data_IF_935952071622
#
_entry.id   IF_935952071622
#
_cell.length_a   1.000
_cell.length_b   1.000
_cell.length_c   1.000
_cell.angle_alpha   90.00
_cell.angle_beta   90.00
_cell.angle_gamma   90.00
#
_symmetry.space_group_name_H-M   'P 1'
#
loop_
_entity.id
_entity.type
_entity.pdbx_description
1 polymer ?
#
# COMPACT_ATOMS: atom_id res chain seq x y z
N UNK A 1 -16.26 -4.27 -26.23
CA UNK A 1 -14.42 -5.13 -26.20
C UNK A 1 -14.05 -6.08 -26.93
N UNK A 2 -13.67 -6.49 -27.47
CA UNK A 2 -13.34 -8.04 -28.09
C UNK A 2 -12.67 -8.69 -27.62
N UNK A 3 -13.66 -10.07 -27.22
CA UNK A 3 -12.61 -10.57 -26.37
C UNK A 3 -11.76 -11.72 -26.02
N UNK A 4 -11.31 -11.58 -27.21
CA UNK A 4 -9.92 -12.27 -27.82
C UNK A 4 -8.81 -11.42 -27.43
N UNK A 5 -8.97 -9.98 -27.77
CA UNK A 5 -7.83 -8.68 -27.02
C UNK A 5 -7.88 -9.00 -25.42
N UNK A 6 -9.09 -9.14 -24.97
CA UNK A 6 -8.94 -9.18 -23.45
C UNK A 6 -8.18 -10.07 -22.91
N UNK A 7 -8.27 -11.68 -23.57
CA UNK A 7 -7.71 -13.16 -23.17
C UNK A 7 -6.44 -12.81 -23.52
N UNK A 8 -5.91 -12.61 -24.41
CA UNK A 8 -4.09 -12.05 -24.52
C UNK A 8 -3.76 -10.84 -23.73
N UNK A 9 -4.59 -10.02 -23.02
CA UNK A 9 -4.10 -8.84 -22.44
C UNK A 9 -3.91 -9.54 -20.82
N UNK A 10 -4.78 -10.04 -20.74
CA UNK A 10 -4.80 -10.67 -19.29
C UNK A 10 -3.92 -12.00 -19.11
N UNK A 11 -3.66 -12.64 -20.32
CA UNK A 11 -2.83 -13.59 -20.00
C UNK A 11 -0.94 -13.37 -19.78
N UNK A 12 -0.77 -12.30 -20.63
CA UNK A 12 0.22 -11.60 -20.19
C UNK A 12 0.56 -11.13 -19.06
N UNK A 13 -0.38 -10.31 -18.84
CA UNK A 13 -0.47 -9.79 -17.28
C UNK A 13 -0.72 -10.46 -16.07
N UNK A 14 -1.16 -11.78 -15.89
CA UNK A 14 -1.74 -12.60 -15.12
C UNK A 14 -0.27 -12.74 -14.10
N UNK A 15 1.08 -13.12 -14.76
CA UNK A 15 2.12 -13.28 -13.61
C UNK A 15 2.88 -12.27 -13.20
N UNK A 16 2.35 -11.22 -13.46
CA UNK A 16 3.20 -10.20 -12.79
C UNK A 16 2.14 -9.55 -11.75
N UNK A 17 0.76 -9.77 -12.34
CA UNK A 17 -0.04 -9.44 -11.10
C UNK A 17 -0.49 -10.23 -9.80
N UNK A 18 0.28 -11.94 -10.51
CA UNK A 18 0.31 -12.56 -8.97
C UNK A 18 1.46 -12.50 -8.00
N UNK A 19 2.26 -11.99 -8.48
CA UNK A 19 3.67 -11.56 -7.53
C UNK A 19 3.08 -10.19 -6.95
N UNK A 20 2.97 -9.18 -7.58
CA UNK A 20 2.65 -8.67 -6.95
C UNK A 20 1.52 -8.26 -5.86
N UNK A 21 0.33 -9.37 -6.20
CA UNK A 21 -0.96 -9.86 -5.31
C UNK A 21 -0.49 -10.30 -4.28
N UNK A 22 0.69 -11.41 -4.51
CA UNK A 22 1.27 -11.91 -3.62
C UNK A 22 2.18 -11.31 -2.33
N UNK A 23 3.06 -10.55 -2.91
CA UNK A 23 4.17 -9.36 -2.23
C UNK A 23 3.37 -8.88 -1.28
N UNK A 24 2.09 -7.86 -1.61
CA UNK A 24 1.25 -6.81 -1.42
C UNK A 24 0.46 -8.01 -0.02
N UNK A 25 0.01 -9.15 -0.37
CA UNK A 25 -0.68 -9.72 0.64
C UNK A 25 0.00 -10.50 2.29
N UNK A 26 1.73 -10.41 1.55
CA UNK A 26 2.20 -11.35 3.03
C UNK A 26 2.83 -9.91 3.13
N UNK A 27 3.35 -8.91 3.28
CA UNK A 27 3.72 -7.55 3.55
C UNK A 27 2.55 -7.25 4.15
N UNK A 28 1.33 -6.76 3.88
CA UNK A 28 0.38 -6.59 4.85
C UNK A 28 0.08 -7.38 5.71
N UNK A 29 -0.01 -8.53 6.02
CA UNK A 29 -0.43 -9.70 6.82
C UNK A 29 0.39 -9.65 8.01
N UNK A 30 1.83 -9.57 7.53
CA UNK A 30 2.92 -9.90 8.24
C UNK A 30 3.07 -8.54 9.09
N UNK A 31 2.54 -7.08 8.60
CA UNK A 31 2.47 -6.06 8.97
C UNK A 31 1.46 -5.52 10.22
N UNK A 32 0.67 -6.31 9.79
CA UNK A 32 -0.58 -6.31 11.05
C UNK A 32 -0.20 -7.08 11.96
N UNK A 33 0.40 -8.59 12.17
CA UNK A 33 1.01 -9.18 12.79
C UNK A 33 1.77 -8.97 13.89
N UNK A 34 3.13 -7.89 13.03
CA UNK A 34 4.12 -7.41 13.65
C UNK A 34 3.36 -5.89 14.83
N UNK A 35 2.47 -5.24 14.09
CA UNK A 35 2.01 -4.05 14.97
C UNK A 35 0.99 -4.54 16.21
N UNK A 36 0.73 -5.72 16.02
CA UNK A 36 0.18 -6.64 17.70
C UNK A 36 0.75 -7.11 18.45
N UNK A 37 2.42 -7.05 18.01
CA UNK A 37 3.09 -7.53 19.22
C UNK A 37 3.44 -6.51 20.08
N UNK A 38 3.82 -5.30 19.82
CA UNK A 38 4.60 -4.65 20.06
C UNK A 38 4.12 -3.37 21.10
N UNK A 39 4.10 -3.20 22.52
CA UNK A 39 3.37 -2.58 23.35
C UNK A 39 4.50 -0.39 22.82
N UNK A 40 4.10 0.19 22.90
CA UNK A 40 4.45 1.34 22.78
C UNK A 40 4.78 2.43 23.69
N UNK A 41 4.47 2.31 24.75
CA UNK A 41 4.67 3.30 26.14
C UNK A 41 6.04 3.33 26.44
N UNK A 42 6.66 2.15 26.25
CA UNK A 42 7.93 2.39 26.21
C UNK A 42 8.70 3.30 25.39
N UNK A 43 8.11 3.45 24.37
CA UNK A 43 8.69 4.17 22.74
C UNK A 43 8.51 5.76 23.03
N UNK A 44 6.92 5.71 23.87
CA UNK A 44 6.84 7.25 23.76
C UNK A 44 8.46 8.42 24.27
N UNK A 45 8.33 8.26 25.11
CA UNK A 45 9.77 9.05 25.92
C UNK A 45 11.06 8.94 24.67
N UNK A 46 11.24 8.23 23.67
CA UNK A 46 12.08 8.38 22.76
C UNK A 46 11.56 8.95 21.28
N UNK A 47 10.52 8.68 21.17
CA UNK A 47 9.71 9.50 19.89
C UNK A 47 9.56 10.96 20.46
N UNK A 48 9.49 11.37 21.45
CA UNK A 48 9.52 12.77 21.81
C UNK A 48 10.41 13.57 21.78
N UNK A 49 12.00 12.60 21.70
CA UNK A 49 13.19 13.59 21.60
C UNK A 49 13.23 13.19 20.17
N UNK A 50 12.68 13.07 19.04
CA UNK A 50 12.85 13.21 17.79
C UNK A 50 11.53 14.38 17.05
N UNK A 51 11.37 14.46 18.26
CA UNK A 51 9.69 15.98 18.12
C UNK A 51 9.82 16.67 16.52
N UNK A 52 11.43 16.80 16.70
CA UNK A 52 11.48 18.10 15.47
C UNK A 52 11.56 17.14 14.11
N UNK A 53 12.16 16.20 14.20
CA UNK A 53 11.82 15.57 12.78
C UNK A 53 10.64 14.79 12.52
N UNK A 54 9.71 15.16 13.21
CA UNK A 54 7.95 14.41 12.81
C UNK A 54 7.71 15.05 11.43
N UNK A 55 8.33 16.37 10.94
CA UNK A 55 8.02 17.30 9.78
C UNK A 55 8.36 15.87 8.60
N UNK A 56 9.23 15.28 8.99
CA UNK A 56 10.18 14.31 7.55
C UNK A 56 9.40 12.93 7.86
N UNK A 57 8.20 13.06 8.98
CA UNK A 57 7.25 11.89 8.73
C UNK A 57 6.15 11.88 7.73
N UNK A 58 5.72 11.15 7.29
CA UNK A 58 4.49 10.54 6.44
C UNK A 58 3.09 10.95 7.24
N UNK A 59 3.44 10.48 8.91
CA UNK A 59 2.22 10.45 9.94
C UNK A 59 3.01 11.38 10.85
N UNK A 60 1.59 11.94 11.27
CA UNK A 60 2.38 12.47 12.70
C UNK A 60 2.47 11.38 14.30
N UNK A 61 3.30 11.58 15.07
CA UNK A 61 3.84 11.12 15.85
C UNK A 61 2.35 10.50 16.95
N UNK A 62 1.17 11.54 17.15
CA UNK A 62 0.05 11.68 17.66
C UNK A 62 -0.58 10.50 17.77
N UNK A 63 -0.14 10.05 15.57
CA UNK A 63 -1.03 8.96 15.03
C UNK A 63 -0.10 7.81 14.98
N UNK A 64 0.70 7.24 15.19
CA UNK A 64 1.51 6.16 15.47
C UNK A 64 1.68 5.99 16.41
N UNK A 65 1.17 6.25 17.62
CA UNK A 65 0.63 5.83 19.34
C UNK A 65 -0.43 5.07 18.62
N UNK A 66 -1.25 5.23 18.09
CA UNK A 66 -2.48 4.29 17.57
C UNK A 66 -2.07 3.26 16.98
N UNK A 67 -2.98 1.84 17.12
CA UNK A 67 -2.96 1.12 17.02
C UNK A 67 -3.68 1.20 14.58
N UNK A 68 -4.71 1.95 14.73
CA UNK A 68 -5.10 2.29 13.43
C UNK A 68 -4.27 3.08 12.27
N UNK A 69 -3.64 4.08 13.48
CA UNK A 69 -2.10 4.87 12.63
C UNK A 69 -0.71 4.00 12.46
N UNK A 70 -0.51 3.12 13.15
CA UNK A 70 0.62 2.05 12.73
C UNK A 70 0.26 1.54 11.44
N UNK A 71 -1.07 0.72 11.36
CA UNK A 71 -1.55 0.30 10.43
C UNK A 71 -1.63 0.96 9.17
N UNK A 72 -2.30 2.06 9.04
CA UNK A 72 -2.34 3.35 8.09
C UNK A 72 -1.14 3.44 7.60
N UNK A 73 0.06 3.79 8.18
CA UNK A 73 1.87 3.88 7.93
C UNK A 73 1.78 2.74 5.79
N UNK A 74 1.33 1.62 6.82
CA UNK A 74 1.96 0.47 5.53
C UNK A 74 1.37 0.76 4.16
N UNK A 75 0.23 2.04 4.00
CA UNK A 75 -0.07 2.45 2.60
C UNK A 75 1.65 3.18 2.05
N UNK A 76 1.93 4.00 2.81
CA UNK A 76 3.88 5.04 2.77
C UNK A 76 4.58 4.00 2.67
N UNK A 77 4.09 2.27 3.18
CA UNK A 77 5.72 1.81 2.99
C UNK A 77 6.22 1.48 1.51
N UNK A 78 7.55 1.82 1.18
CA UNK A 78 8.06 1.93 0.05
C UNK A 78 8.04 0.30 -0.74
N UNK A 79 7.73 -0.72 0.22
CA UNK A 79 7.17 -2.03 -0.60
C UNK A 79 5.93 -1.86 -1.34
N UNK A 80 4.85 -1.59 -0.70
CA UNK A 80 3.56 -1.16 -1.46
C UNK A 80 3.34 -0.24 -2.51
N UNK A 81 4.45 0.74 -2.26
CA UNK A 81 4.43 1.85 -3.48
C UNK A 81 5.63 1.43 -4.79
N UNK A 82 6.52 0.45 -4.10
CA UNK A 82 7.24 -0.27 -5.22
C UNK A 82 6.31 -1.23 -5.45
N UNK A 83 5.62 -2.18 -5.39
CA UNK A 83 4.75 -2.87 -5.72
C UNK A 83 3.67 -2.17 -7.29
N UNK A 84 2.74 -1.32 -6.56
CA UNK A 84 2.15 -0.78 -7.52
C UNK A 84 2.54 -0.37 -8.43
N UNK A 85 3.70 0.67 -8.22
CA UNK A 85 4.53 1.39 -9.19
C UNK A 85 4.85 0.47 -10.68
N UNK A 86 5.26 -1.11 -10.07
CA UNK A 86 6.25 -2.08 -11.06
C UNK A 86 4.92 -2.12 -11.66
N UNK A 87 3.49 -2.49 -11.52
CA UNK A 87 2.43 -2.91 -11.55
C UNK A 87 2.19 -1.99 -12.50
N UNK A 88 1.99 -0.62 -12.64
CA UNK A 88 1.53 0.38 -13.50
C UNK A 88 2.45 0.85 -14.64
N UNK A 89 3.68 0.84 -14.11
CA UNK A 89 5.13 1.29 -15.02
C UNK A 89 4.79 -0.23 -16.06
N UNK A 90 4.82 -1.21 -15.77
CA UNK A 90 5.52 -2.42 -17.00
C UNK A 90 3.82 -2.72 -17.11
N UNK A 91 3.06 -2.05 -17.03
CA UNK A 91 1.81 -2.31 -17.84
C UNK A 91 1.32 -1.20 -18.66
N UNK A 92 1.66 -0.05 -18.33
CA UNK A 92 1.61 1.07 -19.13
C UNK A 92 2.55 1.41 -20.10
N UNK A 93 3.92 0.51 -20.16
CA UNK A 93 5.27 0.33 -20.51
C UNK A 93 4.82 -0.36 -22.05
N UNK A 94 4.07 -1.11 -21.22
CA UNK A 94 3.97 -2.84 -22.76
C UNK A 94 2.50 -2.26 -23.51
N UNK A 95 1.98 -1.68 -23.53
CA UNK A 95 0.67 -0.97 -24.51
C UNK A 95 1.51 -0.89 -25.85
N UNK A 96 2.17 -0.16 -25.76
CA UNK A 96 2.54 0.29 -27.10
C UNK A 96 4.26 0.00 -27.05
N UNK A 97 5.74 0.33 -26.72
CA UNK A 97 6.65 -0.24 -26.71
C UNK A 97 7.37 -1.29 -26.68
N UNK A 98 6.08 -2.27 -26.05
CA UNK A 98 6.67 -3.41 -25.42
C UNK A 98 6.02 -4.62 -26.47
N UNK A 99 4.76 -3.90 -27.48
CA UNK A 99 4.37 -4.91 -28.64
C UNK A 99 5.00 -4.96 -29.58
N UNK A 100 5.27 -3.37 -29.50
CA UNK A 100 7.20 -2.69 -30.69
C UNK A 100 7.61 -3.45 -30.28
N UNK A 101 8.46 -3.63 -29.25
CA UNK A 101 9.66 -4.33 -29.10
C UNK A 101 9.71 -6.16 -29.50
N UNK A 102 8.55 -6.67 -28.97
CA UNK A 102 8.16 -7.91 -29.50
C UNK A 102 7.52 -8.22 -30.73
N UNK A 103 8.07 -7.05 -31.26
CA UNK A 103 7.90 -7.42 -33.09
C UNK A 103 5.82 -7.90 -32.89
N UNK A 104 5.34 -7.83 -32.12
CA UNK A 104 4.06 -8.43 -31.96
C UNK A 104 3.05 -7.20 -33.17
N UNK A 105 3.56 -6.36 -32.76
CA UNK A 105 2.66 -5.06 -33.11
C UNK A 105 2.41 -5.17 -34.85
N UNK A 106 2.79 -5.46 -35.60
CA UNK A 106 2.80 -5.87 -36.56
C UNK A 106 2.02 -6.53 -37.29
N UNK A 107 1.85 -7.52 -36.56
CA UNK A 107 0.91 -8.63 -36.41
C UNK A 107 -0.16 -8.44 -36.14
N UNK A 108 -0.56 -7.94 -35.10
CA UNK A 108 -1.87 -7.01 -34.56
C UNK A 108 -2.67 -6.13 -35.29
N UNK A 109 -1.82 -5.43 -35.91
CA UNK A 109 -2.08 -4.56 -36.95
C UNK A 109 -2.27 -5.21 -38.58
N UNK A 110 -1.91 -6.13 -38.56
CA UNK A 110 -2.53 -6.80 -39.87
C UNK A 110 -3.89 -7.37 -40.00
N UNK A 111 -4.32 -7.76 -38.47
CA UNK A 111 -5.39 -7.94 -38.50
C UNK A 111 -6.49 -6.66 -38.46
N UNK A 112 -7.98 -7.23 -38.92
CA UNK A 112 -8.70 -5.55 -39.04
C UNK A 112 -9.14 -4.96 -37.58
N UNK A 113 -8.41 -4.64 -36.38
CA UNK A 113 -8.45 -3.88 -35.57
C UNK A 113 -8.67 -2.41 -35.51
N UNK A 114 -9.30 -1.77 -35.11
CA UNK A 114 -9.42 -0.53 -34.81
C UNK A 114 -7.88 -0.25 -33.86
N UNK A 115 -6.86 0.79 -33.63
CA UNK A 115 -6.17 0.91 -33.01
C UNK A 115 -6.71 1.78 -31.55
N UNK A 116 -7.63 1.99 -31.81
CA UNK A 116 -8.45 2.48 -30.13
C UNK A 116 -8.50 1.07 -29.16
N UNK A 117 -9.17 0.38 -29.53
CA UNK A 117 -9.90 -0.76 -29.10
C UNK A 117 -8.47 -1.59 -28.75
N UNK A 118 -7.54 -1.96 -29.53
CA UNK A 118 -6.19 -2.58 -28.76
C UNK A 118 -6.00 -1.69 -28.03
N UNK A 119 -5.54 -0.74 -27.87
CA UNK A 119 -5.00 0.54 -26.71
C UNK A 119 -6.44 0.46 -25.30
N UNK A 120 -7.57 0.68 -26.06
CA UNK A 120 -8.43 0.71 -24.93
C UNK A 120 -8.93 -0.78 -24.23
N UNK A 121 -8.34 -1.91 -24.60
CA UNK A 121 -8.38 -3.12 -24.08
C UNK A 121 -7.59 -3.11 -22.88
N UNK A 122 -5.76 -3.28 -23.38
CA UNK A 122 -4.72 -3.27 -22.21
C UNK A 122 -5.35 -2.06 -21.24
N UNK A 123 -5.46 -1.08 -21.61
CA UNK A 123 -5.77 0.47 -20.23
C UNK A 123 -6.95 -0.37 -19.08
N UNK A 124 -7.96 -1.19 -19.95
CA UNK A 124 -9.41 -1.71 -19.00
C UNK A 124 -8.26 -2.67 -18.13
N UNK A 125 -7.21 -3.85 -18.95
CA UNK A 125 -7.34 -4.43 -17.86
C UNK A 125 -5.98 -4.06 -17.01
N UNK A 126 -5.72 -3.45 -17.36
CA UNK A 126 -4.66 -2.37 -16.38
C UNK A 126 -5.14 -1.41 -15.08
N UNK A 127 -6.27 -1.15 -15.60
CA UNK A 127 -7.47 0.00 -14.45
C UNK A 127 -7.72 -1.18 -13.73
N UNK A 128 -8.52 -2.26 -14.26
CA UNK A 128 -8.91 -3.33 -13.36
C UNK A 128 -8.05 -4.54 -12.47
N UNK A 129 -7.02 -4.59 -13.23
CA UNK A 129 -6.14 -5.43 -12.47
C UNK A 129 -5.42 -4.04 -10.85
N UNK A 130 -5.26 -2.87 -11.45
CA UNK A 130 -5.31 -2.18 -10.46
C UNK A 130 -6.10 -2.22 -9.19
N UNK A 131 -7.65 -1.76 -9.66
CA UNK A 131 -8.25 -2.26 -8.67
C UNK A 131 -8.33 -3.16 -7.85
N UNK A 132 -8.95 -4.59 -8.31
CA UNK A 132 -7.65 -6.18 -7.93
C UNK A 132 -6.91 -6.27 -7.14
N UNK A 133 -5.96 -5.33 -6.99
CA UNK A 133 -4.45 -4.99 -6.17
C UNK A 133 -4.67 -4.17 -4.80
N UNK A 134 -5.75 -3.33 -4.85
CA UNK A 134 -5.87 -2.44 -4.11
C UNK A 134 -7.05 -3.17 -3.24
N UNK A 135 -7.94 -3.99 -3.64
CA UNK A 135 -9.04 -4.85 -2.95
C UNK A 135 -8.18 -5.73 -2.34
N UNK A 136 -6.53 -6.54 -2.45
CA UNK A 136 -6.22 -7.31 -2.13
C UNK A 136 -5.87 -6.93 -1.01
N UNK A 137 -4.91 -5.59 -0.93
CA UNK A 137 -4.43 -5.07 0.24
C UNK A 137 -5.15 -4.36 0.93
N UNK A 138 -6.64 -3.89 0.28
CA UNK A 138 -7.54 -4.11 1.73
C UNK A 138 -7.74 -5.68 2.43
N UNK A 139 -8.20 -6.59 1.92
CA UNK A 139 -8.99 -7.39 1.94
C UNK A 139 -7.60 -7.72 3.26
N UNK A 140 -6.16 -8.10 2.89
CA UNK A 140 -4.86 -8.51 3.79
C UNK A 140 -4.81 -7.78 4.99
N UNK A 141 -5.43 -6.85 4.85
CA UNK A 141 -5.47 -5.86 6.36
C UNK A 141 -6.76 -6.45 6.95
N UNK A 142 -7.84 -6.43 6.27
CA UNK A 142 -9.03 -6.77 6.87
C UNK A 142 -8.82 -8.42 8.07
N UNK A 143 -8.16 -9.22 7.09
CA UNK A 143 -7.93 -10.54 7.64
C UNK A 143 -7.16 -10.33 8.13
N UNK A 144 -5.61 -10.02 8.82
CA UNK A 144 -4.53 -9.69 9.34
C UNK A 144 -5.57 -9.00 10.72
N UNK A 145 -6.29 -8.38 10.35
CA UNK A 145 -7.04 -7.42 12.07
C UNK A 145 -7.87 -8.33 12.79
N UNK A 146 -8.83 -9.68 11.72
CA UNK A 146 -9.74 -10.42 12.31
C UNK A 146 -8.61 -11.53 13.12
N UNK A 147 -7.85 -11.97 12.45
CA UNK A 147 -6.98 -12.78 12.60
C UNK A 147 -5.67 -12.90 13.90
N UNK A 148 -5.63 -11.53 14.29
CA UNK A 148 -4.52 -10.73 14.92
C UNK A 148 -5.13 -10.19 16.42
N UNK A 149 -4.45 -10.98 17.98
CA UNK A 149 -4.75 -10.40 18.66
C UNK A 149 -4.15 -9.40 19.51
N UNK A 150 -4.22 -8.88 20.24
CA UNK A 150 -3.56 -7.74 21.00
C UNK A 150 -3.26 -7.59 22.03
N UNK A 151 -1.99 -8.02 22.77
CA UNK A 151 -1.63 -8.28 24.20
C UNK A 151 -1.59 -6.67 24.99
N UNK A 152 -2.65 -6.23 25.66
CA UNK A 152 -2.39 -5.25 26.37
C UNK A 152 -1.75 -5.75 28.04
N UNK A 153 -0.90 -4.64 28.20
CA UNK A 153 -0.23 -4.21 30.09
C UNK A 153 -1.80 -3.88 30.54
N UNK A 154 -2.18 -4.99 31.43
CA UNK A 154 -3.14 -4.61 31.81
C UNK A 154 -3.54 -3.76 33.37
N UNK A 155 -4.75 -2.85 33.38
CA UNK A 155 -4.57 -2.21 34.04
C UNK A 155 -4.45 -2.33 35.45
N UNK A 156 -4.07 -1.59 36.36
CA UNK A 156 -3.59 -1.46 38.00
C UNK A 156 -4.60 -2.54 38.39
N UNK A 157 -4.58 -3.69 39.21
CA UNK A 157 -5.43 -4.66 39.72
C UNK A 157 -6.41 -3.69 40.97
N UNK A 158 -7.04 -3.51 40.65
CA UNK A 158 -8.13 -2.57 41.15
C UNK A 158 -8.80 -3.31 42.42
N UNK A 159 -8.53 -3.39 43.84
CA UNK A 159 -9.41 -3.92 44.93
C UNK A 159 -10.46 -3.44 45.32
N UNK A 160 -11.29 -3.70 44.78
CA UNK A 160 -12.51 -2.71 45.70
C UNK A 160 -13.37 -3.49 47.06
N UNK A 161 -12.99 -2.51 47.94
CA UNK A 161 -12.94 -2.55 49.57
C UNK A 161 -14.52 -2.06 49.70
N UNK A 162 -15.25 -3.19 49.98
CA UNK A 162 -16.81 -3.68 50.17
C UNK A 162 -17.30 -2.66 51.10
N UNK A 163 -16.89 -1.68 51.65
CA UNK A 163 -17.29 -0.71 53.31
C UNK A 163 -16.90 0.54 52.48
N UNK A 164 -16.23 1.24 51.50
CA UNK A 164 -15.58 1.97 51.07
C UNK A 164 -15.65 3.12 50.11
N UNK A 165 -15.88 1.95 49.19
CA UNK A 165 -15.92 2.40 47.36
C UNK A 165 -14.47 2.98 47.13
N UNK A 166 -13.14 2.91 48.07
CA UNK A 166 -12.35 3.07 47.37
C UNK A 166 -11.34 2.18 46.54
N UNK A 167 -10.81 2.41 45.29
CA UNK A 167 -10.33 1.80 44.50
C UNK A 167 -8.60 1.61 44.75
N UNK A 168 -7.84 0.38 45.40
CA UNK A 168 -6.80 0.62 45.68
C UNK A 168 -6.00 -0.17 44.97
N UNK A 169 -5.12 0.58 44.18
CA UNK A 169 -4.27 -0.41 43.34
C UNK A 169 -3.53 -1.41 43.65
N UNK A 170 -3.57 -2.80 43.36
CA UNK A 170 -3.41 -3.86 44.67
C UNK A 170 -1.65 -4.06 43.05
N UNK A 171 -1.31 -3.52 44.13
CA UNK A 171 0.65 -4.05 44.20
C UNK A 171 1.53 -5.09 43.52
N UNK A 172 0.42 -5.97 44.23
CA UNK A 172 1.00 -7.94 44.59
C UNK A 172 0.62 -8.61 43.79
N UNK A 173 -0.43 -8.09 42.64
CA UNK A 173 -0.65 -9.20 41.58
C UNK A 173 0.28 -8.90 40.34
N UNK A 174 0.91 -10.05 39.82
CA UNK A 174 1.67 -10.14 38.66
C UNK A 174 0.53 -9.54 37.14
N UNK A 175 0.57 -8.57 36.67
CA UNK A 175 -0.04 -8.58 35.74
C UNK A 175 -0.20 -9.34 34.75
N UNK A 176 -1.27 -10.25 34.67
CA UNK A 176 -2.13 -10.96 33.41
C UNK A 176 -2.38 -9.99 32.35
N UNK A 177 -1.44 -10.61 31.31
CA UNK A 177 -1.53 -9.90 29.71
C UNK A 177 -3.16 -9.69 29.23
N UNK A 178 -3.95 -9.12 29.31
CA UNK A 178 -5.48 -9.40 28.75
C UNK A 178 -4.86 -8.91 26.88
N UNK A 179 -5.70 -10.29 26.80
CA UNK A 179 -5.54 -10.55 24.77
C UNK A 179 -7.15 -10.11 24.61
N UNK A 180 -6.74 -9.08 24.23
CA UNK A 180 -7.57 -8.21 23.14
C UNK A 180 -8.10 -8.23 21.43
N UNK A 181 -9.04 -8.54 21.46
CA UNK A 181 -9.09 -8.92 19.78
C UNK A 181 -8.49 -7.25 18.98
N UNK A 182 -7.53 -7.32 18.10
CA UNK A 182 -7.55 -6.00 17.01
C UNK A 182 -8.51 -5.34 16.33
N UNK A 183 -9.66 -6.24 16.36
CA UNK A 183 -11.13 -5.58 15.85
C UNK A 183 -12.04 -4.73 16.48
N UNK A 184 -11.43 -4.76 17.81
CA UNK A 184 -12.42 -3.95 18.75
C UNK A 184 -11.77 -2.59 18.77
N UNK A 185 -10.40 -2.66 18.49
CA UNK A 185 -9.71 -1.40 18.32
C UNK A 185 -9.38 -0.70 17.00
N UNK A 186 -9.36 -1.22 15.83
CA UNK A 186 -9.29 -0.66 14.68
C UNK A 186 -10.43 -1.19 13.57
N UNK A 187 -11.33 -0.10 13.32
CA UNK A 187 -11.98 -0.21 12.07
C UNK A 187 -11.41 -0.14 10.95
N UNK A 188 -11.90 -1.52 10.14
CA UNK A 188 -11.04 -1.61 9.00
C UNK A 188 -11.09 -0.67 7.90
N UNK A 189 -12.83 -0.07 8.06
CA UNK A 189 -13.66 1.08 6.92
C UNK A 189 -12.82 2.20 6.59
N UNK A 190 -11.78 2.75 7.98
CA UNK A 190 -10.96 3.82 7.89
C UNK A 190 -10.22 3.33 6.84
N UNK A 191 -9.50 2.75 6.54
CA UNK A 191 -8.49 2.63 5.28
C UNK A 191 -8.70 2.56 3.79
N UNK A 192 -10.22 2.66 3.90
CA UNK A 192 -10.89 2.60 2.19
C UNK A 192 -10.61 4.14 1.33
N UNK A 193 -9.99 5.00 2.36
CA UNK A 193 -9.66 6.38 0.98
C UNK A 193 -8.49 6.11 1.01
N UNK A 194 -7.71 5.88 1.80
CA UNK A 194 -6.07 5.27 1.51
C UNK A 194 -6.07 4.35 0.44
N UNK A 195 -6.81 3.39 0.75
CA UNK A 195 -6.36 2.08 -0.66
C UNK A 195 -7.17 3.04 -2.03
N UNK A 196 -8.19 3.85 -1.96
CA UNK A 196 -8.58 4.65 -3.54
C UNK A 196 -7.35 5.29 -3.93
N UNK A 197 -6.90 6.28 -2.55
CA UNK A 197 -6.06 7.12 -3.14
C UNK A 197 -4.56 6.31 -3.68
N UNK A 198 -4.10 5.16 -3.24
CA UNK A 198 -3.37 4.20 -4.18
C UNK A 198 -3.85 3.46 -5.65
N UNK A 199 -4.88 3.47 -5.50
CA UNK A 199 -5.63 2.99 -6.70
C UNK A 199 -5.73 4.43 -7.88
N UNK A 200 -5.69 5.28 -7.29
CA UNK A 200 -5.52 6.78 -8.00
C UNK A 200 -4.84 6.76 -8.47
N UNK A 201 -3.57 6.28 -7.55
CA UNK A 201 -1.88 7.03 -8.06
C UNK A 201 -1.58 6.03 -9.01
N UNK A 202 -2.42 4.48 -8.44
CA UNK A 202 -1.70 3.51 -9.89
C UNK A 202 -2.27 3.84 -11.23
N UNK A 203 -3.82 4.14 -11.21
CA UNK A 203 -3.92 4.28 -12.46
C UNK A 203 -3.49 5.69 -13.61
N UNK A 204 -2.72 7.13 -12.33
CA UNK A 204 -2.07 8.18 -12.61
C UNK A 204 -0.74 6.99 -13.33
N UNK A 205 -0.20 6.81 -12.59
CA UNK A 205 0.94 6.25 -13.28
C UNK A 205 1.14 5.02 -14.43
N UNK A 206 0.24 4.86 -14.34
CA UNK A 206 -0.06 3.53 -15.81
C UNK A 206 -0.37 4.19 -16.88
N UNK A 207 -0.94 5.39 -16.90
CA UNK A 207 -1.76 6.69 -17.72
C UNK A 207 -0.17 7.82 -18.25
N UNK A 208 0.12 7.90 -17.29
CA UNK A 208 1.28 8.34 -17.72
C UNK A 208 2.53 7.54 -18.16
N UNK A 209 2.70 6.66 -17.52
CA UNK A 209 3.91 5.43 -18.37
C UNK A 209 3.05 4.93 -19.91
N UNK A 210 2.44 4.81 -20.30
CA UNK A 210 1.59 4.56 -21.46
C UNK A 210 1.40 5.80 -22.07
N UNK A 211 1.49 7.13 -21.86
CA UNK A 211 2.31 8.48 -22.78
C UNK A 211 3.18 8.63 -22.76
N UNK A 212 4.37 8.05 -21.96
CA UNK A 212 5.88 7.93 -22.21
C UNK A 212 6.15 6.65 -23.08
N UNK A 213 5.39 6.02 -23.33
CA UNK A 213 5.98 4.89 -23.90
C UNK A 213 5.34 5.48 -25.60
N UNK A 214 4.59 5.93 -26.38
CA UNK A 214 4.37 6.53 -26.96
C UNK A 214 5.49 7.58 -27.92
N UNK A 215 5.77 7.60 -26.99
CA UNK A 215 7.31 9.09 -27.21
C UNK A 215 8.71 8.34 -27.40
N UNK A 216 8.41 6.94 -27.27
CA UNK A 216 9.75 5.98 -27.02
C UNK A 216 9.49 4.77 -27.49
N UNK A 217 10.83 4.46 -28.42
CA UNK A 217 10.66 2.89 -28.78
C UNK A 217 10.97 2.36 -28.24
N UNK A 218 11.74 2.17 -27.08
CA UNK A 218 12.61 1.54 -26.08
C UNK A 218 11.79 1.64 -24.86
N UNK A 219 11.58 0.02 -23.96
CA UNK A 219 11.07 -0.06 -23.22
C UNK A 219 11.78 0.50 -21.65
N UNK A 220 13.42 0.06 -22.18
CA UNK A 220 14.10 0.24 -20.74
C UNK A 220 13.93 2.17 -20.73
N UNK A 221 13.94 3.12 -21.57
CA UNK A 221 13.90 4.44 -21.15
C UNK A 221 12.39 5.00 -20.62
N UNK A 222 11.54 4.02 -21.26
CA UNK A 222 10.36 4.29 -20.17
C UNK A 222 10.66 4.43 -19.38
N UNK A 223 11.13 3.73 -18.63
CA UNK A 223 10.86 2.84 -17.50
C UNK A 223 12.12 3.45 -16.56
N UNK A 224 13.19 4.25 -17.32
CA UNK A 224 14.51 4.94 -16.76
C UNK A 224 13.76 6.26 -16.69
N UNK A 225 13.30 7.27 -17.30
CA UNK A 225 12.51 8.26 -17.32
C UNK A 225 11.07 8.16 -16.18
N UNK A 226 10.51 7.44 -15.75
CA UNK A 226 9.86 7.22 -14.84
C UNK A 226 10.16 7.13 -13.20
N UNK A 227 11.62 6.47 -13.11
CA UNK A 227 11.96 5.77 -11.93
C UNK A 227 12.45 7.57 -12.00
N UNK A 228 13.27 8.12 -12.66
CA UNK A 228 13.73 9.65 -12.69
C UNK A 228 12.78 10.54 -11.72
N UNK A 229 11.41 10.21 -12.30
CA UNK A 229 10.67 11.29 -12.64
C UNK A 229 10.46 11.35 -10.93
N UNK A 230 10.31 10.09 -10.33
CA UNK A 230 10.10 9.89 -8.97
C UNK A 230 11.27 9.69 -8.25
N UNK A 231 12.20 9.50 -8.32
CA UNK A 231 13.60 10.12 -7.61
C UNK A 231 13.30 11.77 -7.61
N UNK A 232 13.81 12.50 -8.74
CA UNK A 232 13.44 13.34 -8.29
C UNK A 232 12.24 14.38 -7.34
N UNK A 233 11.43 13.49 -7.65
CA UNK A 233 9.78 13.75 -6.90
C UNK A 233 9.99 13.89 -5.25
N UNK A 234 10.46 12.51 -4.97
CA UNK A 234 11.26 12.09 -3.73
C UNK A 234 12.65 13.10 -3.12
N UNK A 235 13.06 13.49 -3.90
CA UNK A 235 13.99 14.58 -3.68
C UNK A 235 13.40 15.87 -3.32
N UNK A 236 12.53 16.50 -4.40
CA UNK A 236 12.10 17.80 -4.04
C UNK A 236 11.05 17.76 -3.00
N UNK A 237 10.24 16.66 -2.37
CA UNK A 237 9.57 16.43 -1.22
C UNK A 237 10.75 16.10 -0.04
N UNK A 238 11.92 15.86 0.04
CA UNK A 238 12.42 16.03 0.97
C UNK A 238 13.07 17.65 1.35
N UNK A 239 13.74 18.10 0.02
CA UNK A 239 13.74 19.26 0.25
C UNK A 239 12.92 20.50 0.68
N UNK A 240 11.97 20.38 0.25
CA UNK A 240 10.56 21.34 0.20
C UNK A 240 10.09 20.94 1.86
N UNK A 241 10.38 20.15 2.54
CA UNK A 241 10.41 19.90 4.01
C UNK A 241 10.99 20.46 4.83
N UNK A 242 12.48 20.15 4.01
CA UNK A 242 13.75 20.64 4.70
C UNK A 242 13.60 22.04 4.61
N UNK A 243 13.18 22.83 4.09
CA UNK A 243 13.47 23.95 3.65
C UNK A 243 11.74 25.28 4.30
N UNK A 244 11.46 24.47 4.86
CA UNK A 244 10.08 24.83 5.74
C UNK A 244 10.53 24.97 7.34
N UNK A 245 11.70 24.44 7.58
CA UNK A 245 12.54 24.70 9.04
C UNK A 245 13.63 26.06 9.06
#
# INVERSE_FOLDING_TARGET
>A
MNRLLLKKAILESRTLWLGCAVALALFCSIRVWIVAQFSMERFQTIVEQFREFEKLSPVPFEQLFTYAGRIAVTFDEPIVVLCIAVWAIARGSDCVSGELGRGTMEMLLAQPFRRSQIIGSQAAVTVVGAALLMLVTWLSIYIGVQLTTVKEEPPPATWKVPLFGFEVPNLLADPEPVEVPMSERVDSRVFAPATFNLFCLTVFLAGLSTLLSSMGRHRSTTIGIMVGIYIVAAAMKILAVASES
#
